data_IF_422012202733
#
_entry.id   IF_422012202733
#
_cell.length_a   1.000
_cell.length_b   1.000
_cell.length_c   1.000
_cell.angle_alpha   90.00
_cell.angle_beta   90.00
_cell.angle_gamma   90.00
#
_symmetry.space_group_name_H-M   'P 1'
#
loop_
_entity.id
_entity.type
_entity.pdbx_description
1 polymer ?
#
# COMPACT_ATOMS: atom_id res chain seq x y z
N UNK A 1 -3.08 7.07 -19.35
CA UNK A 1 -2.19 6.55 -20.30
C UNK A 1 -2.29 4.95 -20.04
N UNK A 2 -1.72 4.10 -21.25
CA UNK A 2 -1.98 2.88 -21.60
C UNK A 2 -0.84 3.17 -20.97
N UNK A 3 -0.52 2.51 -20.02
CA UNK A 3 0.95 1.63 -19.71
C UNK A 3 0.93 0.12 -20.71
N UNK A 4 1.48 -0.16 -21.57
CA UNK A 4 1.65 -1.61 -21.60
C UNK A 4 2.45 -2.92 -20.55
N UNK A 5 1.46 -3.27 -20.47
CA UNK A 5 1.94 -4.53 -19.38
C UNK A 5 3.38 -5.32 -19.77
N UNK A 6 3.77 -5.31 -18.47
CA UNK A 6 5.38 -5.66 -18.23
C UNK A 6 5.15 -7.23 -18.48
N UNK A 7 6.74 -7.84 -18.50
CA UNK A 7 7.14 -8.89 -18.29
C UNK A 7 6.22 -9.72 -17.20
N UNK A 8 5.86 -10.32 -16.93
CA UNK A 8 5.20 -11.25 -15.66
C UNK A 8 6.47 -11.43 -14.88
N UNK A 9 6.63 -11.29 -13.26
CA UNK A 9 7.36 -11.29 -12.54
C UNK A 9 6.86 -11.24 -11.04
N UNK A 10 6.81 -11.74 -10.52
CA UNK A 10 5.82 -12.05 -9.14
C UNK A 10 6.80 -11.48 -7.84
N UNK A 11 8.27 -11.22 -8.38
CA UNK A 11 8.80 -10.53 -7.60
C UNK A 11 8.24 -9.43 -6.67
N UNK A 12 8.00 -8.61 -5.60
CA UNK A 12 6.97 -7.84 -5.01
C UNK A 12 7.31 -6.25 -5.42
N UNK A 13 8.76 -5.92 -5.38
CA UNK A 13 9.99 -5.19 -5.90
C UNK A 13 9.42 -4.65 -7.44
N UNK A 14 8.64 -5.69 -8.31
CA UNK A 14 8.90 -5.50 -9.78
C UNK A 14 7.94 -4.73 -10.01
N UNK A 15 8.73 -4.77 -11.82
CA UNK A 15 7.35 -3.20 -12.52
C UNK A 15 6.49 -3.59 -12.65
N UNK A 16 5.97 -5.45 -12.71
CA UNK A 16 5.39 -6.23 -12.91
C UNK A 16 3.96 -6.14 -11.95
N UNK A 17 4.49 -6.13 -10.93
CA UNK A 17 3.57 -6.02 -9.45
C UNK A 17 3.38 -4.56 -9.43
N UNK A 18 3.94 -3.34 -9.58
CA UNK A 18 3.65 -2.24 -9.45
C UNK A 18 2.60 -1.09 -10.67
N UNK A 19 2.77 -1.87 -11.59
CA UNK A 19 1.90 -2.30 -12.58
C UNK A 19 0.23 -2.85 -12.41
N UNK A 20 0.85 -3.92 -11.93
CA UNK A 20 -0.56 -5.19 -11.14
C UNK A 20 -1.82 -3.83 -10.50
N UNK A 21 -0.88 -3.71 -9.47
CA UNK A 21 -1.25 -2.89 -8.09
C UNK A 21 -1.80 -1.35 -9.15
N UNK A 22 -1.45 -0.67 -9.70
CA UNK A 22 -2.44 0.72 -10.46
C UNK A 22 -3.39 0.10 -10.77
N UNK A 23 -3.11 -0.64 -11.33
CA UNK A 23 -4.57 -0.90 -12.94
C UNK A 23 -6.05 -1.10 -11.60
N UNK A 24 -6.30 -1.94 -10.38
CA UNK A 24 -7.11 -1.90 -9.32
C UNK A 24 -7.29 -0.69 -8.43
N UNK A 25 -6.65 -0.03 -8.36
CA UNK A 25 -5.87 0.72 -6.60
C UNK A 25 -7.42 1.82 -6.19
N UNK A 26 -7.89 2.07 -7.43
CA UNK A 26 -9.18 3.13 -7.69
C UNK A 26 -10.32 2.52 -7.12
N UNK A 27 -11.13 1.21 -7.71
CA UNK A 27 -12.10 0.48 -6.88
C UNK A 27 -12.03 -0.01 -6.23
N UNK A 28 -10.59 -0.20 -5.74
CA UNK A 28 -10.57 -0.50 -4.44
C UNK A 28 -10.54 0.20 -3.20
N UNK A 29 -10.04 1.45 -3.32
CA UNK A 29 -10.23 2.77 -2.79
C UNK A 29 -11.91 3.01 -2.54
N UNK A 30 -12.69 2.81 -3.38
CA UNK A 30 -13.43 2.89 -3.45
C UNK A 30 -14.76 2.22 -2.66
N UNK A 31 -14.01 0.59 -2.58
CA UNK A 31 -14.80 -0.16 -1.47
C UNK A 31 -14.43 0.14 -0.08
N UNK A 32 -13.07 0.23 0.20
CA UNK A 32 -12.59 0.91 1.38
C UNK A 32 -12.83 2.06 1.76
N UNK A 33 -13.61 2.98 1.35
CA UNK A 33 -14.67 3.95 1.80
C UNK A 33 -15.48 3.36 2.16
N UNK A 34 -16.08 2.51 1.52
CA UNK A 34 -17.46 1.76 2.29
C UNK A 34 -17.14 1.07 3.22
N UNK A 35 -15.85 -0.05 3.59
CA UNK A 35 -15.91 -0.61 4.73
C UNK A 35 -15.03 -0.45 5.67
N UNK A 36 -14.40 0.37 5.84
CA UNK A 36 -13.11 1.17 6.91
C UNK A 36 -14.15 1.96 7.43
N UNK A 37 -13.86 1.92 9.06
CA UNK A 37 -14.50 2.36 10.16
C UNK A 37 -14.45 4.36 9.73
N UNK A 38 -15.82 4.39 10.79
CA UNK A 38 -15.86 6.24 10.17
C UNK A 38 -14.78 7.42 11.32
N UNK A 39 -14.95 6.07 12.66
CA UNK A 39 -14.14 6.85 13.52
C UNK A 39 -12.55 6.60 13.36
N UNK A 40 -11.96 7.25 14.55
CA UNK A 40 -10.73 7.42 13.80
C UNK A 40 -9.90 5.75 14.84
N UNK A 41 -9.24 5.41 14.06
CA UNK A 41 -9.32 3.84 14.44
C UNK A 41 -7.79 3.22 13.40
N UNK A 42 -6.82 2.03 14.25
CA UNK A 42 -5.71 1.72 13.74
C UNK A 42 -6.27 0.50 12.50
N UNK A 43 -5.13 0.58 11.68
CA UNK A 43 -6.05 0.08 10.55
C UNK A 43 -4.54 -1.14 10.28
N UNK A 44 -4.60 -2.34 10.56
CA UNK A 44 -3.51 -3.16 10.48
C UNK A 44 -3.67 -3.97 8.63
N UNK A 45 -2.64 -3.57 7.87
CA UNK A 45 -2.87 -3.58 6.28
C UNK A 45 -1.73 -5.26 6.41
N UNK A 46 -2.92 -6.32 6.01
CA UNK A 46 -1.68 -7.39 5.51
C UNK A 46 -1.43 -7.85 4.03
N UNK A 47 0.48 -8.28 4.57
CA UNK A 47 0.62 -8.60 2.66
C UNK A 47 0.87 -7.22 2.22
N UNK A 48 1.51 -5.80 2.73
CA UNK A 48 1.66 -4.49 2.20
C UNK A 48 2.46 -4.71 0.43
N UNK A 49 3.20 -5.19 0.19
CA UNK A 49 4.37 -6.05 -0.76
C UNK A 49 5.21 -4.27 -0.81
N UNK A 50 5.17 -4.31 -1.83
CA UNK A 50 6.25 -2.73 -2.46
C UNK A 50 5.23 -1.43 -1.51
N UNK A 51 4.25 -1.76 -1.18
CA UNK A 51 3.56 -0.35 -0.17
C UNK A 51 2.88 0.23 -1.57
N UNK A 52 3.06 -0.10 -2.52
CA UNK A 52 1.49 0.69 -3.33
C UNK A 52 0.87 1.55 -3.10
N UNK A 53 0.34 0.53 -2.56
CA UNK A 53 -1.22 0.52 -2.31
C UNK A 53 -1.66 1.45 -1.20
N UNK A 54 -0.79 1.28 0.21
CA UNK A 54 -0.79 1.88 1.21
C UNK A 54 -0.71 3.06 1.26
N UNK A 55 0.59 3.51 0.56
CA UNK A 55 0.94 4.75 -0.21
C UNK A 55 -0.13 5.47 -1.06
N UNK A 56 -1.06 5.11 -1.23
CA UNK A 56 -1.83 5.53 -2.11
C UNK A 56 -3.50 5.55 -1.35
N UNK A 57 -3.79 4.57 -0.38
CA UNK A 57 -5.17 4.89 0.36
C UNK A 57 -5.03 5.62 1.32
N UNK A 58 -3.89 5.90 2.03
CA UNK A 58 -3.70 6.04 3.51
C UNK A 58 -3.97 7.89 3.30
N UNK A 59 -3.67 8.71 2.27
CA UNK A 59 -4.27 9.90 2.07
C UNK A 59 -5.91 10.32 2.02
N UNK A 60 -6.63 9.33 1.96
CA UNK A 60 -7.58 9.36 1.11
C UNK A 60 -8.74 8.96 3.02
N UNK A 61 -7.71 8.67 3.72
CA UNK A 61 -8.77 8.13 5.37
C UNK A 61 -7.86 9.29 6.42
N UNK A 62 -7.77 10.40 6.36
CA UNK A 62 -7.10 11.31 7.42
C UNK A 62 -7.61 10.60 8.84
N UNK A 63 -8.22 10.00 9.69
CA UNK A 63 -8.98 9.68 10.42
C UNK A 63 -8.39 8.78 10.71
N UNK A 64 -7.79 7.87 9.93
CA UNK A 64 -7.19 6.50 10.47
C UNK A 64 -5.39 6.26 10.59
N UNK A 65 -5.07 5.56 11.16
CA UNK A 65 -3.02 5.26 10.74
C UNK A 65 -3.50 3.88 10.89
N UNK A 66 -2.72 3.62 9.35
CA UNK A 66 -2.08 2.27 9.14
C UNK A 66 -1.15 1.49 9.42
N UNK A 67 -0.88 0.45 9.74
CA UNK A 67 0.07 -0.48 10.18
C UNK A 67 0.41 -1.04 8.85
N UNK A 68 1.39 -1.47 8.17
CA UNK A 68 1.94 -1.75 7.28
C UNK A 68 2.50 -2.97 7.89
N UNK A 69 2.18 -4.45 6.87
CA UNK A 69 2.54 -5.30 7.38
C UNK A 69 3.05 -6.79 6.28
N UNK A 70 3.96 -7.24 6.06
CA UNK A 70 4.72 -8.32 5.63
C UNK A 70 5.57 -9.62 6.06
N UNK A 71 5.39 -10.17 5.39
CA UNK A 71 6.41 -11.66 5.65
C UNK A 71 7.81 -11.08 4.88
N UNK A 72 7.99 -10.75 4.07
CA UNK A 72 8.94 -9.89 2.90
C UNK A 72 9.46 -8.73 3.31
N UNK A 73 10.35 -9.13 4.50
CA UNK A 73 11.06 -7.75 4.92
C UNK A 73 12.15 -6.94 4.19
N UNK A 74 12.07 -7.56 2.63
CA UNK A 74 12.77 -6.89 1.57
C UNK A 74 12.17 -5.30 1.33
N UNK A 75 10.89 -5.49 1.08
CA UNK A 75 9.79 -4.49 0.66
C UNK A 75 9.93 -3.16 1.93
N UNK A 76 10.52 -3.80 2.61
CA UNK A 76 10.15 -2.20 4.30
C UNK A 76 10.76 -1.23 3.55
N UNK A 77 12.07 -0.74 3.31
CA UNK A 77 12.83 0.13 2.87
C UNK A 77 12.02 0.76 1.61
N UNK A 78 11.48 -0.20 0.78
CA UNK A 78 10.72 0.35 -0.16
C UNK A 78 9.51 1.08 0.31
N UNK A 79 8.95 0.44 1.12
CA UNK A 79 7.13 1.09 1.59
C UNK A 79 7.66 2.84 2.30
N UNK A 80 8.67 2.11 3.16
CA UNK A 80 9.37 3.85 3.77
C UNK A 80 9.71 4.87 2.95
N UNK A 81 10.41 4.41 1.92
CA UNK A 81 10.90 5.44 1.26
C UNK A 81 9.37 6.49 0.22
N UNK A 82 8.61 5.39 0.15
CA UNK A 82 7.30 6.04 -0.63
C UNK A 82 6.71 6.78 0.31
N UNK A 83 6.53 6.56 1.39
CA UNK A 83 6.03 7.17 2.46
C UNK A 83 6.65 8.65 3.15
N UNK A 84 7.94 8.33 2.85
CA UNK A 84 8.67 9.71 2.91
C UNK A 84 7.99 10.83 1.76
N UNK A 85 8.26 10.24 0.57
CA UNK A 85 7.84 10.73 -0.90
C UNK A 85 6.78 10.94 -0.72
N UNK A 86 5.70 11.13 -0.07
CA UNK A 86 4.05 11.18 -0.16
C UNK A 86 3.83 11.89 0.32
N UNK A 87 5.02 12.34 1.81
CA UNK A 87 4.49 13.08 2.70
C UNK A 87 3.20 12.59 3.47
N UNK A 88 3.72 11.01 3.90
CA UNK A 88 2.28 10.75 4.40
C UNK A 88 2.58 10.62 5.64
N UNK A 89 2.04 10.83 7.42
CA UNK A 89 1.95 10.49 8.66
C UNK A 89 1.25 9.94 9.36
N UNK A 90 0.05 9.34 8.13
CA UNK A 90 -0.59 8.36 9.12
C UNK A 90 -0.57 6.54 8.35
N UNK A 91 0.86 6.45 8.16
CA UNK A 91 1.46 5.43 7.62
C UNK A 91 2.61 4.82 9.08
N UNK A 92 2.80 3.99 9.80
CA UNK A 92 3.88 3.67 10.82
C UNK A 92 4.90 2.76 9.94
N UNK A 93 6.17 2.81 10.33
CA UNK A 93 7.03 1.72 10.00
C UNK A 93 6.62 0.52 9.53
N UNK A 94 6.20 -0.29 8.41
CA UNK A 94 6.11 -1.75 8.28
C UNK A 94 6.88 -2.93 9.41
N UNK A 95 5.87 -3.51 9.70
CA UNK A 95 6.52 -4.59 10.88
C UNK A 95 6.10 -6.05 10.29
N UNK A 96 7.30 -6.86 10.64
CA UNK A 96 7.69 -8.40 10.36
C UNK A 96 5.96 -8.80 10.79
N UNK A 97 5.28 -9.79 9.76
CA UNK A 97 4.65 -11.16 10.83
C UNK A 97 4.76 -12.28 9.61
N UNK A 98 4.59 -13.64 10.34
CA UNK A 98 5.28 -14.46 9.88
C UNK A 98 4.45 -15.51 9.95
#
# INVERSE_FOLDING_TARGET
>A
MNQEMPPLDPHPLSEYIAWAGSRNREPILGLLKEKLPKDPERILELASGSGMHINYFAPHFDHLHFQPSDKDIEVFDNIKKLTSEHGNNDIADPVHLD
#
